data_IF_196011789125
#
_entry.id   IF_196011789125
#
_cell.length_a   1.000
_cell.length_b   1.000
_cell.length_c   1.000
_cell.angle_alpha   90.00
_cell.angle_beta   90.00
_cell.angle_gamma   90.00
#
_symmetry.space_group_name_H-M   'P 1'
#
loop_
_entity.id
_entity.type
_entity.pdbx_description
1 polymer ?
#
# COMPACT_ATOMS: atom_id res chain seq x y z
N UNK A 1 -46.06 -26.46 -35.47
CA UNK A 1 -45.52 -25.55 -35.15
C UNK A 1 -44.68 -24.57 -36.18
N UNK A 2 -44.73 -23.32 -36.50
CA UNK A 2 -43.37 -22.78 -37.54
C UNK A 2 -42.02 -22.85 -36.48
N UNK A 3 -40.74 -22.38 -37.08
CA UNK A 3 -39.52 -21.96 -36.36
C UNK A 3 -40.08 -20.74 -35.61
N UNK A 4 -40.68 -19.97 -36.12
CA UNK A 4 -40.82 -18.73 -35.31
C UNK A 4 -41.60 -18.90 -34.49
N UNK A 5 -42.98 -19.61 -34.53
CA UNK A 5 -43.97 -20.10 -33.20
C UNK A 5 -43.18 -20.53 -32.09
N UNK A 6 -42.04 -21.04 -32.62
CA UNK A 6 -41.28 -22.55 -31.54
C UNK A 6 -40.46 -21.52 -30.67
N UNK A 7 -40.00 -20.48 -31.78
CA UNK A 7 -38.88 -19.11 -30.74
C UNK A 7 -39.55 -18.20 -30.02
N UNK A 8 -41.31 -17.93 -30.18
CA UNK A 8 -42.06 -17.12 -29.69
C UNK A 8 -42.14 -18.04 -28.29
N UNK A 9 -42.43 -18.55 -28.38
CA UNK A 9 -43.27 -19.73 -27.09
C UNK A 9 -41.81 -20.15 -26.35
N UNK A 10 -40.84 -20.31 -26.53
CA UNK A 10 -39.41 -20.42 -26.35
C UNK A 10 -38.98 -19.47 -25.01
N UNK A 11 -39.45 -17.75 -25.84
CA UNK A 11 -39.04 -16.96 -25.06
C UNK A 11 -40.04 -16.49 -24.17
N UNK A 12 -41.29 -16.63 -24.69
CA UNK A 12 -42.09 -16.33 -23.33
C UNK A 12 -41.70 -17.10 -22.10
N UNK A 13 -41.69 -18.97 -22.72
CA UNK A 13 -41.32 -19.80 -21.14
C UNK A 13 -39.87 -19.44 -20.65
N UNK A 14 -39.03 -19.15 -20.87
CA UNK A 14 -37.59 -17.95 -20.30
C UNK A 14 -38.22 -16.95 -19.39
N UNK A 15 -38.68 -16.58 -20.67
CA UNK A 15 -39.65 -15.24 -19.40
C UNK A 15 -40.51 -15.58 -18.08
N UNK A 16 -41.00 -16.09 -18.40
CA UNK A 16 -42.04 -16.75 -17.01
C UNK A 16 -41.32 -17.33 -15.84
N UNK A 17 -40.30 -18.04 -16.38
CA UNK A 17 -39.43 -18.99 -15.37
C UNK A 17 -38.70 -17.66 -14.85
N UNK A 18 -37.83 -16.75 -15.48
CA UNK A 18 -36.75 -15.77 -14.53
C UNK A 18 -37.66 -15.04 -13.72
N UNK A 19 -38.54 -14.50 -14.27
CA UNK A 19 -39.66 -13.74 -13.39
C UNK A 19 -40.21 -14.58 -12.12
N UNK A 20 -39.91 -15.67 -12.10
CA UNK A 20 -40.59 -16.80 -10.77
C UNK A 20 -39.41 -16.94 -10.31
N UNK A 21 -37.91 -17.00 -10.93
CA UNK A 21 -36.17 -17.18 -9.68
C UNK A 21 -35.91 -15.97 -10.26
N UNK A 22 -36.17 -14.89 -10.34
CA UNK A 22 -35.32 -13.61 -10.24
C UNK A 22 -33.75 -13.43 -9.39
N UNK A 23 -33.46 -14.48 -8.56
CA UNK A 23 -32.13 -14.87 -8.04
C UNK A 23 -31.45 -15.81 -9.27
N UNK A 24 -31.84 -16.15 -10.47
CA UNK A 24 -31.39 -17.18 -11.13
C UNK A 24 -30.49 -16.51 -12.36
N UNK A 25 -29.53 -17.15 -13.00
CA UNK A 25 -28.99 -16.59 -14.22
C UNK A 25 -30.01 -17.01 -15.07
N UNK A 26 -30.12 -16.06 -16.61
CA UNK A 26 -31.56 -16.90 -17.92
C UNK A 26 -30.68 -18.61 -17.91
N UNK A 27 -31.15 -18.89 -18.48
CA UNK A 27 -30.82 -20.75 -18.98
C UNK A 27 -29.90 -20.40 -20.69
N UNK A 28 -29.35 -20.36 -20.22
CA UNK A 28 -28.27 -20.58 -21.42
C UNK A 28 -27.94 -22.08 -22.27
N UNK A 29 -27.95 -22.00 -23.82
CA UNK A 29 -28.33 -23.19 -23.95
C UNK A 29 -27.44 -24.14 -23.75
N UNK A 30 -26.19 -23.40 -23.59
CA UNK A 30 -24.29 -24.29 -23.24
C UNK A 30 -24.73 -24.41 -21.93
N UNK A 31 -25.39 -24.34 -21.34
CA UNK A 31 -24.50 -24.36 -19.56
C UNK A 31 -25.91 -24.67 -19.31
N UNK A 32 -25.70 -26.06 -18.42
CA UNK A 32 -26.67 -26.64 -17.28
C UNK A 32 -27.16 -27.78 -17.46
N UNK A 33 -27.30 -28.98 -16.73
CA UNK A 33 -28.48 -29.70 -16.75
C UNK A 33 -29.12 -29.80 -15.60
N UNK A 34 -28.53 -28.85 -14.69
CA UNK A 34 -29.64 -28.50 -13.61
C UNK A 34 -31.01 -27.19 -13.94
N UNK A 35 -30.24 -26.25 -14.97
CA UNK A 35 -31.54 -25.54 -15.16
C UNK A 35 -32.40 -25.70 -15.63
N UNK A 36 -32.46 -27.02 -16.83
CA UNK A 36 -33.85 -27.66 -17.30
C UNK A 36 -34.40 -28.69 -16.42
N UNK A 37 -34.08 -29.48 -15.39
CA UNK A 37 -34.84 -29.44 -14.38
C UNK A 37 -35.23 -29.50 -13.51
N UNK A 38 -34.75 -27.50 -13.16
CA UNK A 38 -35.96 -26.62 -12.21
C UNK A 38 -37.02 -26.04 -13.33
N UNK A 39 -36.36 -25.88 -14.26
CA UNK A 39 -38.00 -25.14 -15.24
C UNK A 39 -38.91 -26.48 -15.17
N UNK A 40 -38.16 -27.71 -16.01
CA UNK A 40 -39.38 -28.59 -15.96
C UNK A 40 -39.94 -28.89 -14.64
N UNK A 41 -39.41 -28.75 -13.08
CA UNK A 41 -39.83 -29.13 -11.94
C UNK A 41 -41.00 -27.87 -11.79
N UNK A 42 -40.74 -26.23 -12.22
CA UNK A 42 -41.43 -25.27 -12.30
C UNK A 42 -42.81 -25.45 -13.48
N UNK A 43 -42.75 -26.14 -14.04
CA UNK A 43 -43.84 -26.07 -15.29
C UNK A 43 -44.46 -27.23 -14.94
N UNK A 44 -44.36 -28.21 -14.14
CA UNK A 44 -45.27 -29.23 -13.88
C UNK A 44 -45.44 -28.90 -12.15
N UNK A 45 -45.04 -27.90 -11.31
CA UNK A 45 -46.51 -27.06 -10.23
C UNK A 45 -47.07 -26.56 -10.86
N UNK A 46 -47.31 -26.08 -12.08
CA UNK A 46 -48.35 -24.84 -12.89
C UNK A 46 -49.07 -26.54 -13.40
N UNK A 47 -48.65 -27.37 -14.00
CA UNK A 47 -49.31 -28.09 -15.35
C UNK A 47 -48.92 -29.22 -15.16
N UNK A 48 -49.34 -29.99 -13.58
CA UNK A 48 -49.48 -31.46 -13.53
C UNK A 48 -49.80 -32.53 -13.85
N UNK A 49 -50.84 -31.91 -14.70
CA UNK A 49 -51.47 -33.35 -15.94
C UNK A 49 -50.69 -33.67 -16.92
N UNK A 50 -49.43 -32.39 -17.54
CA UNK A 50 -48.11 -32.38 -18.00
C UNK A 50 -47.62 -33.30 -18.11
N UNK A 51 -47.21 -34.03 -16.93
CA UNK A 51 -46.35 -35.20 -16.36
C UNK A 51 -45.50 -36.35 -17.40
N UNK A 52 -46.34 -36.56 -17.85
CA UNK A 52 -46.18 -37.36 -19.52
C UNK A 52 -45.29 -37.12 -20.42
N UNK A 53 -45.25 -35.41 -20.67
CA UNK A 53 -45.68 -34.89 -22.14
C UNK A 53 -44.09 -33.99 -21.97
N UNK A 54 -43.82 -33.33 -20.26
CA UNK A 54 -42.87 -32.83 -20.22
C UNK A 54 -41.99 -33.28 -20.08
N UNK A 55 -40.57 -33.93 -20.48
CA UNK A 55 -39.26 -34.30 -20.16
C UNK A 55 -38.30 -33.19 -20.43
N UNK A 56 -36.67 -33.52 -19.93
CA UNK A 56 -35.99 -32.76 -20.23
C UNK A 56 -35.24 -32.64 -21.45
N UNK A 57 -35.52 -34.27 -21.90
CA UNK A 57 -34.97 -34.09 -23.60
C UNK A 57 -35.96 -33.21 -24.52
N UNK A 58 -37.31 -33.17 -24.34
CA UNK A 58 -38.10 -32.47 -24.80
C UNK A 58 -37.94 -31.24 -24.39
N UNK A 59 -37.29 -30.37 -23.76
CA UNK A 59 -37.48 -28.95 -23.17
C UNK A 59 -35.79 -28.73 -23.70
N UNK A 60 -34.42 -29.68 -23.57
CA UNK A 60 -33.33 -29.63 -24.44
C UNK A 60 -33.66 -29.25 -25.71
N UNK A 61 -34.27 -29.86 -26.76
CA UNK A 61 -34.91 -30.17 -27.48
C UNK A 61 -35.18 -28.70 -28.29
N UNK A 62 -36.32 -28.03 -27.64
CA UNK A 62 -36.98 -26.81 -27.64
C UNK A 62 -35.78 -25.56 -27.49
N UNK A 63 -35.42 -25.65 -26.62
CA UNK A 63 -34.43 -24.94 -26.32
C UNK A 63 -33.09 -24.69 -27.37
N UNK A 64 -32.27 -25.78 -27.57
CA UNK A 64 -31.90 -26.11 -28.64
C UNK A 64 -32.09 -25.68 -30.42
N UNK A 65 -33.21 -25.85 -30.81
CA UNK A 65 -33.18 -26.34 -32.15
C UNK A 65 -33.75 -24.88 -32.79
N UNK A 66 -34.66 -24.44 -31.09
CA UNK A 66 -34.84 -22.76 -31.84
C UNK A 66 -33.75 -21.65 -31.52
N UNK A 67 -32.94 -21.88 -31.16
CA UNK A 67 -31.62 -20.84 -30.72
C UNK A 67 -31.30 -20.65 -31.82
N UNK A 68 -31.21 -19.57 -32.59
CA UNK A 68 -31.03 -18.97 -33.30
C UNK A 68 -29.31 -18.89 -33.34
N UNK A 69 -28.75 -18.95 -32.51
CA UNK A 69 -27.10 -18.52 -32.14
C UNK A 69 -26.47 -20.21 -31.55
N UNK A 70 -27.33 -21.12 -31.06
CA UNK A 70 -27.17 -22.50 -31.22
C UNK A 70 -26.99 -23.75 -32.19
N UNK A 71 -27.94 -23.15 -33.32
CA UNK A 71 -28.47 -24.23 -34.20
C UNK A 71 -28.40 -23.61 -35.86
N UNK A 72 -27.60 -23.73 -36.52
CA UNK A 72 -27.47 -23.08 -37.82
C UNK A 72 -28.94 -23.25 -38.64
N UNK A 73 -29.32 -22.46 -39.84
CA UNK A 73 -30.39 -22.26 -40.24
C UNK A 73 -30.68 -23.23 -41.14
N UNK A 74 -29.71 -24.49 -41.64
CA UNK A 74 -29.76 -25.96 -42.65
C UNK A 74 -30.27 -26.73 -41.30
N UNK A 75 -30.13 -26.60 -40.21
CA UNK A 75 -30.15 -27.81 -38.70
C UNK A 75 -31.36 -27.29 -38.24
N UNK A 76 -32.36 -26.03 -38.48
CA UNK A 76 -33.57 -26.15 -38.40
C UNK A 76 -35.01 -27.10 -38.57
N UNK A 77 -34.46 -28.08 -39.01
CA UNK A 77 -35.75 -28.98 -39.19
C UNK A 77 -36.18 -28.76 -38.27
N UNK A 78 -37.35 -28.54 -37.73
CA UNK A 78 -37.90 -28.36 -36.21
C UNK A 78 -38.28 -30.53 -35.91
N UNK A 79 -37.93 -29.92 -35.08
CA UNK A 79 -38.54 -31.57 -33.96
C UNK A 79 -39.50 -31.19 -34.17
N UNK A 80 -40.60 -32.16 -34.61
CA UNK A 80 -41.89 -32.68 -33.80
C UNK A 80 -41.95 -33.10 -32.59
N UNK A 81 -42.79 -31.41 -31.92
CA UNK A 81 -43.36 -31.70 -30.51
C UNK A 81 -44.38 -32.27 -30.78
N UNK A 82 -44.57 -33.40 -29.47
CA UNK A 82 -45.99 -33.61 -29.34
C UNK A 82 -47.06 -32.88 -28.89
N UNK A 83 -48.29 -32.47 -29.38
CA UNK A 83 -49.21 -31.21 -29.15
C UNK A 83 -49.09 -31.12 -27.66
N UNK A 84 -49.72 -31.87 -26.85
CA UNK A 84 -49.58 -31.96 -25.03
C UNK A 84 -48.10 -31.55 -24.81
N UNK A 85 -47.62 -31.31 -25.39
CA UNK A 85 -45.78 -31.01 -24.55
C UNK A 85 -46.29 -29.29 -24.77
N UNK A 86 -46.93 -28.97 -26.19
CA UNK A 86 -46.94 -27.26 -26.63
C UNK A 86 -48.07 -26.54 -25.70
N UNK A 87 -48.90 -27.24 -25.49
CA UNK A 87 -50.07 -27.20 -24.78
C UNK A 87 -49.99 -26.75 -23.24
N UNK A 88 -49.05 -27.48 -22.93
CA UNK A 88 -48.57 -27.54 -21.35
C UNK A 88 -47.71 -26.26 -21.13
N UNK A 89 -46.90 -25.96 -22.46
CA UNK A 89 -45.56 -24.95 -22.29
C UNK A 89 -46.43 -23.21 -22.82
N UNK A 90 -47.60 -23.45 -23.40
CA UNK A 90 -48.82 -22.21 -23.52
C UNK A 90 -49.16 -22.17 -22.28
N UNK A 91 -49.94 -23.13 -21.67
CA UNK A 91 -50.60 -23.29 -20.62
C UNK A 91 -49.82 -22.45 -19.32
N UNK A 92 -48.18 -22.80 -19.01
CA UNK A 92 -47.15 -22.06 -18.47
C UNK A 92 -47.13 -20.83 -18.63
N UNK A 93 -46.75 -20.29 -19.66
CA UNK A 93 -46.38 -19.35 -20.31
C UNK A 93 -47.46 -18.18 -20.22
N UNK A 94 -48.92 -18.61 -20.53
CA UNK A 94 -50.18 -17.82 -19.99
C UNK A 94 -50.19 -17.63 -18.73
N UNK A 95 -50.32 -18.60 -17.62
CA UNK A 95 -50.19 -17.92 -16.61
C UNK A 95 -50.17 -16.98 -15.85
N UNK A 96 -48.81 -15.73 -16.53
CA UNK A 96 -48.55 -14.66 -15.91
C UNK A 96 -49.42 -13.49 -16.38
N UNK A 97 -50.46 -13.83 -17.54
CA UNK A 97 -51.71 -13.02 -18.29
C UNK A 97 -52.69 -12.43 -16.98
N UNK A 98 -52.44 -13.15 -15.87
CA UNK A 98 -53.73 -13.52 -14.62
C UNK A 98 -52.77 -12.38 -13.56
N UNK A 99 -51.68 -11.62 -13.60
CA UNK A 99 -50.96 -11.24 -12.68
C UNK A 99 -50.48 -10.05 -12.83
N UNK A 100 -50.52 -9.83 -14.67
CA UNK A 100 -50.29 -8.20 -14.91
C UNK A 100 -51.67 -7.37 -14.80
N UNK A 101 -52.78 -8.17 -14.18
CA UNK A 101 -53.98 -7.08 -14.21
C UNK A 101 -54.17 -7.06 -12.81
N UNK A 102 -53.06 -6.75 -11.89
CA UNK A 102 -52.92 -6.08 -10.81
C UNK A 102 -52.79 -4.17 -10.84
N UNK A 103 -53.13 -3.78 -10.55
CA UNK A 103 -53.10 -2.03 -10.48
C UNK A 103 -51.82 -2.00 -10.19
N UNK A 104 -50.81 -1.91 -10.66
CA UNK A 104 -49.42 -1.24 -10.65
C UNK A 104 -49.77 -0.01 -10.03
N UNK A 105 -49.88 0.40 -8.64
CA UNK A 105 -50.20 1.52 -8.20
C UNK A 105 -48.81 2.18 -8.63
N UNK A 106 -48.79 3.16 -9.70
CA UNK A 106 -47.33 4.32 -9.85
C UNK A 106 -47.35 4.76 -9.15
N UNK A 107 -46.39 4.82 -8.28
CA UNK A 107 -46.05 5.71 -7.28
C UNK A 107 -45.32 6.87 -8.43
N UNK A 108 -45.75 7.42 -8.91
CA UNK A 108 -45.76 9.07 -9.52
C UNK A 108 -44.26 9.62 -9.27
N UNK A 109 -43.60 9.22 -10.85
CA UNK A 109 -42.23 9.19 -11.09
C UNK A 109 -41.46 10.12 -10.65
N UNK A 110 -41.61 11.55 -10.02
CA UNK A 110 -40.97 12.28 -9.32
C UNK A 110 -39.93 11.68 -8.57
N UNK A 111 -41.09 11.30 -7.25
CA UNK A 111 -40.53 11.32 -6.07
C UNK A 111 -39.54 9.98 -6.17
N UNK A 112 -39.45 9.31 -6.91
CA UNK A 112 -38.46 8.04 -7.07
C UNK A 112 -37.08 8.86 -7.84
N UNK A 113 -37.03 9.67 -8.96
CA UNK A 113 -35.79 10.25 -8.91
C UNK A 113 -34.96 11.26 -8.34
N UNK A 114 -35.79 11.95 -7.34
CA UNK A 114 -35.30 12.41 -6.06
C UNK A 114 -34.91 11.55 -5.00
N UNK A 115 -35.16 10.32 -5.12
CA UNK A 115 -34.58 9.86 -3.94
C UNK A 115 -32.95 9.21 -4.14
N UNK A 116 -33.24 8.63 -5.49
CA UNK A 116 -31.83 8.32 -6.50
C UNK A 116 -30.97 9.77 -6.61
N UNK A 117 -31.22 10.90 -6.52
CA UNK A 117 -29.83 11.76 -6.57
C UNK A 117 -29.32 12.15 -5.29
N UNK A 118 -30.81 12.05 -4.43
CA UNK A 118 -29.78 12.29 -3.09
C UNK A 118 -29.11 11.22 -2.38
N UNK A 119 -29.31 9.54 -2.80
CA UNK A 119 -28.61 8.53 -2.45
C UNK A 119 -27.12 8.86 -3.24
N UNK A 120 -27.42 9.45 -4.12
CA UNK A 120 -25.50 9.60 -4.94
C UNK A 120 -25.12 10.52 -4.15
N UNK A 121 -25.78 11.93 -4.06
CA UNK A 121 -25.33 13.20 -3.26
C UNK A 121 -24.77 12.35 -1.77
N UNK A 122 -25.22 11.45 -1.21
CA UNK A 122 -25.19 11.27 -0.09
C UNK A 122 -23.72 9.92 -0.04
N UNK A 123 -24.08 9.43 -1.15
CA UNK A 123 -22.32 8.36 -1.12
C UNK A 123 -21.24 9.25 -1.32
N UNK A 124 -21.34 10.05 -2.25
CA UNK A 124 -20.33 11.14 -2.70
C UNK A 124 -19.91 11.63 -1.45
N UNK A 125 -20.55 12.30 -0.95
CA UNK A 125 -20.19 12.90 0.52
C UNK A 125 -19.53 12.69 1.32
N UNK A 126 -20.29 10.54 1.75
CA UNK A 126 -19.25 9.73 2.56
C UNK A 126 -17.76 9.50 1.92
N UNK A 127 -17.59 9.08 0.74
CA UNK A 127 -16.34 8.97 -0.06
C UNK A 127 -15.64 10.31 -0.03
N UNK A 128 -16.23 10.91 -0.38
CA UNK A 128 -14.87 12.56 -0.33
C UNK A 128 -14.76 12.57 1.23
N UNK A 129 -15.47 12.20 2.19
CA UNK A 129 -15.43 12.66 3.55
C UNK A 129 -14.53 11.69 3.82
N UNK A 130 -14.49 10.70 3.24
CA UNK A 130 -13.93 9.10 3.96
C UNK A 130 -11.92 9.71 3.05
N UNK A 131 -12.49 9.85 1.73
CA UNK A 131 -11.06 10.42 1.32
C UNK A 131 -10.09 11.45 1.54
N UNK A 132 -10.98 12.66 2.13
CA UNK A 132 -10.42 13.89 2.85
C UNK A 132 -10.00 13.28 4.68
N UNK A 133 -10.73 12.43 5.33
CA UNK A 133 -10.44 12.40 6.45
C UNK A 133 -8.96 11.39 6.58
N UNK A 134 -8.62 10.31 5.05
CA UNK A 134 -7.59 9.48 5.06
C UNK A 134 -6.28 10.59 4.51
N UNK A 135 -6.50 11.63 4.05
CA UNK A 135 -5.71 12.26 3.42
C UNK A 135 -5.47 13.63 4.12
N UNK A 136 -6.13 14.32 5.02
CA UNK A 136 -6.11 15.42 5.96
C UNK A 136 -6.14 14.76 7.51
N UNK A 137 -6.40 13.79 7.79
CA UNK A 137 -6.07 13.79 9.26
C UNK A 137 -4.71 14.09 9.76
N UNK A 138 -4.30 14.91 10.51
CA UNK A 138 -3.12 15.30 10.97
C UNK A 138 -2.78 14.21 11.54
N UNK A 139 -1.72 13.33 11.23
CA UNK A 139 -1.54 12.32 12.23
C UNK A 139 -1.14 12.27 13.67
N UNK A 140 -1.11 11.95 14.18
CA UNK A 140 -1.35 12.51 15.94
C UNK A 140 0.17 12.56 15.65
N UNK A 141 0.70 13.64 16.84
CA UNK A 141 2.03 13.94 16.97
C UNK A 141 2.49 12.57 18.26
N UNK A 142 3.59 12.00 17.69
CA UNK A 142 3.93 10.70 18.55
C UNK A 142 5.56 10.68 18.64
N UNK A 143 5.65 10.30 20.09
CA UNK A 143 7.31 10.52 20.38
C UNK A 143 7.63 8.58 20.92
N UNK A 144 8.67 7.91 20.15
CA UNK A 144 9.37 6.91 20.43
C UNK A 144 10.78 7.22 21.19
N UNK A 145 10.24 6.60 22.72
CA UNK A 145 11.26 6.25 23.47
C UNK A 145 12.34 5.04 23.55
N UNK A 146 11.52 4.03 22.58
CA UNK A 146 12.25 2.74 22.61
C UNK A 146 12.73 2.15 24.07
N UNK A 147 11.92 2.20 24.93
CA UNK A 147 11.59 1.85 26.50
C UNK A 147 11.58 0.04 26.04
N UNK A 148 11.30 -0.44 24.97
CA UNK A 148 10.68 -1.67 24.60
C UNK A 148 11.05 -1.75 22.93
N UNK A 149 12.22 -2.29 22.93
CA UNK A 149 13.04 -2.74 21.72
C UNK A 149 12.88 -4.02 21.80
N UNK A 150 12.04 -4.86 21.81
CA UNK A 150 11.69 -6.77 21.59
C UNK A 150 11.22 -6.01 20.02
N UNK A 151 10.87 -7.08 19.29
CA UNK A 151 10.00 -6.57 17.69
C UNK A 151 8.57 -7.13 17.95
N UNK A 152 8.36 -7.61 19.34
CA UNK A 152 6.60 -7.24 19.03
C UNK A 152 6.54 -6.17 19.78
N UNK A 153 7.21 -5.34 20.94
CA UNK A 153 6.71 -4.05 21.26
C UNK A 153 6.50 -3.16 20.04
N UNK A 154 8.26 -3.34 19.44
CA UNK A 154 8.06 -2.42 18.46
C UNK A 154 6.58 -2.37 17.40
N UNK A 155 6.41 -3.34 17.36
CA UNK A 155 5.17 -4.13 16.29
C UNK A 155 3.71 -3.78 16.86
N UNK A 156 3.62 -3.32 18.07
CA UNK A 156 2.44 -3.45 18.70
C UNK A 156 2.24 -1.17 19.16
N UNK A 157 3.49 -0.71 18.46
CA UNK A 157 4.06 0.60 18.34
C UNK A 157 3.57 1.00 16.80
N UNK A 158 3.55 -0.03 16.13
CA UNK A 158 3.00 0.59 14.32
C UNK A 158 4.71 0.32 13.50
N UNK A 159 5.63 -0.38 14.21
CA UNK A 159 6.91 -0.45 13.65
C UNK A 159 7.33 -1.25 12.76
N UNK A 160 7.53 -1.60 11.65
CA UNK A 160 8.19 -2.74 10.88
C UNK A 160 9.12 -3.08 10.83
N UNK A 161 9.78 -4.15 11.11
CA UNK A 161 11.36 -4.74 10.70
C UNK A 161 11.05 -4.82 9.16
N UNK A 162 12.49 -4.16 8.16
CA UNK A 162 12.57 -4.91 6.92
C UNK A 162 13.56 -5.51 6.77
N UNK A 163 13.57 -6.29 6.17
CA UNK A 163 15.36 -7.64 5.96
C UNK A 163 15.30 -7.99 7.38
N UNK A 164 14.72 -8.36 8.03
CA UNK A 164 15.65 -8.83 10.01
C UNK A 164 16.26 -9.86 10.11
N UNK A 165 17.63 -9.69 10.56
CA UNK A 165 18.22 -10.38 10.52
C UNK A 165 18.67 -10.21 12.18
N UNK A 166 17.66 -11.07 12.95
CA UNK A 166 17.39 -11.81 14.46
C UNK A 166 18.84 -11.84 15.24
N UNK A 167 20.23 -12.23 14.83
CA UNK A 167 21.36 -12.14 15.52
C UNK A 167 21.67 -11.13 15.78
N UNK A 168 21.24 -9.72 15.28
CA UNK A 168 21.55 -8.43 15.61
C UNK A 168 20.54 -7.92 16.27
N UNK A 169 19.12 -8.22 15.75
CA UNK A 169 18.24 -7.59 15.92
C UNK A 169 17.71 -7.78 17.64
N UNK A 170 17.89 -8.97 17.75
CA UNK A 170 17.71 -9.14 19.65
C UNK A 170 19.12 -8.58 20.19
N UNK A 171 20.28 -8.29 19.85
CA UNK A 171 21.25 -7.46 20.35
C UNK A 171 20.98 -6.11 20.89
N UNK A 172 20.18 -6.18 21.86
CA UNK A 172 20.01 -4.51 22.31
C UNK A 172 20.92 -4.40 23.71
N UNK A 173 22.15 -3.82 22.84
CA UNK A 173 23.41 -3.15 24.39
C UNK A 173 23.17 -1.84 25.39
N UNK A 174 22.02 -1.22 24.97
CA UNK A 174 21.84 -0.08 25.85
C UNK A 174 20.19 -0.15 26.67
N UNK A 175 20.01 -0.42 27.35
CA UNK A 175 18.49 -0.53 27.93
C UNK A 175 17.97 1.46 27.68
N UNK A 176 16.60 0.94 27.23
CA UNK A 176 15.64 2.51 26.72
C UNK A 176 16.40 2.95 25.95
N UNK A 177 17.16 2.30 24.74
CA UNK A 177 17.51 3.20 23.53
C UNK A 177 17.35 1.96 22.86
N UNK A 178 16.94 2.13 21.19
CA UNK A 178 17.17 1.38 20.07
C UNK A 178 19.13 0.92 19.75
N UNK A 179 19.41 -0.23 19.93
CA UNK A 179 20.61 -0.15 19.39
C UNK A 179 20.83 -0.68 17.76
N UNK A 180 21.05 -0.28 16.87
CA UNK A 180 21.12 -0.66 15.74
C UNK A 180 22.79 -0.58 15.35
N UNK A 181 22.96 -1.30 14.04
CA UNK A 181 24.23 -1.95 13.85
C UNK A 181 24.44 -1.58 12.27
N UNK A 182 26.01 -1.70 11.86
CA UNK A 182 26.50 -1.30 10.60
C UNK A 182 26.49 -2.24 10.05
N UNK A 183 25.23 -3.00 9.65
CA UNK A 183 25.28 -4.38 8.53
C UNK A 183 25.29 -4.12 7.09
N UNK A 184 25.50 -4.98 6.43
CA UNK A 184 26.07 -5.02 4.89
C UNK A 184 24.10 -4.60 4.83
N UNK A 185 24.24 -3.56 3.60
CA UNK A 185 23.49 -2.74 3.11
C UNK A 185 23.35 -1.39 2.69
N UNK A 186 23.16 -1.29 1.03
CA UNK A 186 22.98 0.40 1.03
C UNK A 186 22.58 -0.07 -0.70
N UNK A 187 22.36 1.20 -1.74
CA UNK A 187 22.41 1.21 -3.11
C UNK A 187 23.94 0.70 -3.43
N UNK A 188 24.95 -0.02 -3.01
CA UNK A 188 26.23 -0.24 -3.51
C UNK A 188 25.94 -1.69 -3.15
N UNK A 189 25.01 -2.18 -3.51
CA UNK A 189 24.97 -3.73 -4.02
C UNK A 189 25.64 -4.25 -5.48
N UNK A 190 25.71 -5.80 -5.82
CA UNK A 190 26.71 -6.51 -6.73
C UNK A 190 25.45 -6.21 -7.44
N UNK A 191 25.90 -6.36 -8.61
CA UNK A 191 25.15 -6.82 -9.88
C UNK A 191 24.24 -8.02 -9.47
N UNK A 192 23.03 -8.16 -9.83
CA UNK A 192 21.86 -9.40 -9.04
C UNK A 192 22.06 -9.73 -7.80
N UNK A 193 22.20 -9.22 -6.71
CA UNK A 193 22.08 -8.79 -5.43
C UNK A 193 20.72 -8.10 -5.19
N UNK A 194 20.22 -8.70 -4.31
CA UNK A 194 19.10 -7.28 -3.45
C UNK A 194 19.43 -6.42 -2.71
N UNK A 195 19.14 -4.95 -3.14
CA UNK A 195 19.27 -3.77 -2.48
C UNK A 195 18.12 -3.93 -1.37
N UNK A 196 18.82 -3.88 -0.30
CA UNK A 196 18.28 -4.06 1.06
C UNK A 196 18.90 -2.77 2.12
N UNK A 197 18.69 -2.54 3.69
CA UNK A 197 19.38 -2.09 4.72
C UNK A 197 19.05 -2.97 5.74
N UNK A 198 19.46 -4.50 6.09
CA UNK A 198 19.07 -4.81 7.21
C UNK A 198 19.09 -4.56 8.32
N UNK A 199 17.74 -5.12 8.71
CA UNK A 199 17.02 -4.31 9.90
C UNK A 199 16.41 -2.87 9.40
N UNK A 200 16.40 -2.43 8.78
CA UNK A 200 15.50 -0.89 8.69
C UNK A 200 14.28 -1.30 9.18
N UNK A 201 14.28 -0.15 10.26
CA UNK A 201 12.73 -0.49 11.10
C UNK A 201 12.01 1.03 10.18
N UNK A 202 11.16 0.47 9.96
CA UNK A 202 10.12 1.51 9.37
C UNK A 202 8.47 2.36 10.02
N UNK A 203 8.24 3.24 10.46
CA UNK A 203 6.44 3.46 10.48
C UNK A 203 6.48 4.59 10.04
N UNK A 204 5.01 4.89 9.82
CA UNK A 204 4.32 6.02 9.46
C UNK A 204 4.22 6.90 9.83
N UNK A 205 4.40 7.88 9.40
CA UNK A 205 4.32 9.23 9.41
C UNK A 205 3.47 10.26 9.54
N UNK A 206 2.29 9.78 9.17
CA UNK A 206 0.97 10.72 9.13
C UNK A 206 1.06 11.81 8.05
N UNK A 207 0.87 12.76 8.15
CA UNK A 207 -0.42 14.12 7.42
C UNK A 207 1.58 14.65 6.54
N UNK A 208 1.38 15.38 5.58
CA UNK A 208 2.49 15.69 4.52
C UNK A 208 3.06 17.17 5.45
N UNK A 209 2.97 17.37 6.45
CA UNK A 209 3.60 18.78 6.77
C UNK A 209 4.00 18.41 8.28
N UNK A 210 5.14 17.73 8.50
CA UNK A 210 5.81 17.39 9.89
C UNK A 210 6.95 17.75 9.98
N UNK A 211 7.48 18.02 11.28
CA UNK A 211 8.56 17.77 12.18
C UNK A 211 9.25 16.27 12.40
N UNK A 212 10.08 15.86 11.89
CA UNK A 212 10.61 14.70 12.19
C UNK A 212 11.82 14.82 13.21
N UNK A 213 12.51 14.57 14.61
CA UNK A 213 13.77 15.49 14.98
C UNK A 213 13.89 13.43 15.42
N UNK A 214 15.52 13.26 15.86
CA UNK A 214 15.98 12.17 15.76
C UNK A 214 16.63 12.13 16.95
N UNK A 215 17.14 12.07 17.86
CA UNK A 215 18.88 12.23 18.88
C UNK A 215 19.20 10.44 18.93
N UNK A 216 20.09 10.71 18.24
CA UNK A 216 21.35 9.51 18.12
C UNK A 216 22.63 9.93 18.74
N UNK A 217 22.84 8.87 19.76
CA UNK A 217 24.05 9.04 21.06
C UNK A 217 24.70 7.42 20.96
N UNK A 218 26.28 8.11 21.54
CA UNK A 218 27.63 7.19 20.85
C UNK A 218 27.70 6.06 19.84
N UNK A 219 27.47 7.00 18.28
CA UNK A 219 27.74 6.23 17.29
C UNK A 219 29.09 7.03 16.80
N UNK A 220 29.85 6.00 16.47
CA UNK A 220 31.65 6.42 16.37
C UNK A 220 32.04 6.63 14.86
N UNK A 221 31.27 6.08 14.05
CA UNK A 221 31.88 5.41 12.58
C UNK A 221 33.19 5.99 12.37
N UNK A 222 34.31 5.02 11.98
CA UNK A 222 35.57 4.49 12.04
C UNK A 222 36.50 3.96 10.99
N UNK A 223 35.51 3.71 9.85
CA UNK A 223 35.52 2.97 9.04
C UNK A 223 34.92 3.55 7.85
N UNK A 224 35.16 3.69 6.43
CA UNK A 224 34.36 4.28 5.00
C UNK A 224 33.24 3.13 5.00
N UNK A 225 31.82 4.13 4.45
CA UNK A 225 30.83 3.50 4.92
C UNK A 225 29.56 3.19 6.09
N UNK A 226 30.25 3.48 6.89
CA UNK A 226 29.75 3.03 7.76
C UNK A 226 28.82 4.46 8.09
N UNK A 227 27.91 4.08 8.59
CA UNK A 227 26.36 5.22 8.67
C UNK A 227 25.32 4.91 9.66
N UNK A 228 24.19 6.09 10.26
CA UNK A 228 23.44 5.54 10.68
C UNK A 228 22.71 7.07 10.28
N UNK A 229 20.77 6.56 9.74
CA UNK A 229 20.54 7.20 9.14
C UNK A 229 18.62 7.47 9.52
N UNK A 230 17.71 8.35 9.34
CA UNK A 230 16.29 8.71 8.84
C UNK A 230 16.36 8.50 7.56
N UNK A 231 15.66 7.60 7.52
CA UNK A 231 15.29 7.26 6.14
C UNK A 231 13.40 7.58 5.87
N UNK A 232 13.35 9.12 4.80
CA UNK A 232 12.07 9.63 4.81
C UNK A 232 11.64 8.33 3.25
N UNK A 233 10.57 7.48 3.47
CA UNK A 233 10.40 6.46 2.30
C UNK A 233 8.87 6.61 1.93
N UNK A 234 8.67 6.64 0.45
CA UNK A 234 7.35 6.67 0.03
C UNK A 234 6.42 5.48 0.06
N UNK A 235 7.28 4.26 0.40
CA UNK A 235 6.96 2.82 0.69
C UNK A 235 7.67 2.23 1.08
N UNK A 236 7.59 1.01 1.73
CA UNK A 236 8.20 0.18 2.41
C UNK A 236 8.91 -0.88 1.35
N UNK A 237 9.78 -0.09 1.00
CA UNK A 237 10.75 -0.73 -0.21
C UNK A 237 11.73 0.30 -0.94
N UNK A 238 13.44 0.29 -0.15
CA UNK A 238 13.90 0.97 -0.32
C UNK A 238 14.84 1.17 -1.83
N UNK A 239 13.67 0.60 -2.94
CA UNK A 239 14.51 0.68 -4.04
C UNK A 239 13.72 1.40 -4.95
N UNK A 240 12.57 2.77 -4.26
CA UNK A 240 12.30 3.69 -4.58
C UNK A 240 12.74 5.23 -4.39
N UNK A 241 12.09 5.97 -4.79
CA UNK A 241 13.07 7.44 -4.50
C UNK A 241 12.50 7.22 -3.10
N UNK A 242 13.56 7.37 -2.19
CA UNK A 242 14.03 7.70 -1.14
C UNK A 242 14.74 9.19 -0.59
N UNK A 243 14.79 9.55 1.21
CA UNK A 243 15.37 10.64 1.21
C UNK A 243 16.40 10.20 2.26
N UNK A 244 17.67 10.09 2.76
CA UNK A 244 18.31 9.88 3.64
C UNK A 244 19.39 11.26 4.31
N UNK A 245 18.43 11.02 5.51
CA UNK A 245 19.28 11.89 6.57
C UNK A 245 20.06 11.47 7.50
N UNK A 246 21.74 11.47 7.79
CA UNK A 246 22.38 10.92 8.21
C UNK A 246 23.40 11.36 9.00
N UNK A 247 24.05 10.34 9.73
CA UNK A 247 25.75 10.73 10.11
C UNK A 247 26.56 9.69 9.98
N UNK A 248 28.00 9.38 9.19
CA UNK A 248 28.75 8.67 8.93
C UNK A 248 30.43 8.95 8.61
N UNK A 249 30.86 8.00 7.70
CA UNK A 249 32.36 8.13 7.53
C UNK A 249 32.29 8.12 6.63
N UNK A 250 33.01 9.84 5.97
CA UNK A 250 33.30 10.16 4.47
C UNK A 250 34.82 9.65 4.55
N UNK A 251 34.91 9.23 3.17
CA UNK A 251 36.31 9.78 3.17
C UNK A 251 36.09 11.09 1.96
N UNK A 252 37.18 11.96 1.82
CA UNK A 252 36.50 12.85 0.93
C UNK A 252 37.05 12.47 -0.50
N UNK A 253 36.27 12.13 -1.33
CA UNK A 253 36.29 12.28 -2.40
C UNK A 253 36.80 13.02 -3.88
N UNK A 254 38.19 12.83 -3.77
CA UNK A 254 38.77 13.17 -4.95
C UNK A 254 40.42 13.94 -4.66
N UNK A 255 40.80 13.64 -3.28
CA UNK A 255 42.13 14.10 -2.67
C UNK A 255 43.23 12.77 -2.01
N UNK A 256 44.02 12.83 -3.33
CA UNK A 256 44.91 11.03 -2.34
C UNK A 256 45.86 12.12 -1.30
N UNK A 257 45.20 11.52 -0.19
CA UNK A 257 45.11 11.84 1.03
C UNK A 257 45.38 10.79 1.99
N UNK A 258 46.21 10.39 2.19
CA UNK A 258 46.44 9.03 2.78
C UNK A 258 46.04 8.52 4.29
N UNK A 259 45.19 9.18 4.67
CA UNK A 259 44.68 9.55 6.24
C UNK A 259 43.17 10.14 6.46
N UNK A 260 42.66 8.95 6.77
CA UNK A 260 41.21 8.80 7.23
C UNK A 260 40.35 10.02 8.02
N UNK A 261 40.18 10.97 7.34
CA UNK A 261 39.11 12.01 7.92
C UNK A 261 37.43 11.50 8.22
N UNK A 262 37.09 11.67 9.54
CA UNK A 262 35.76 11.59 9.99
C UNK A 262 34.97 12.47 9.39
N UNK A 263 34.14 12.41 8.43
CA UNK A 263 33.37 13.73 7.77
C UNK A 263 31.76 13.28 8.36
N UNK A 264 31.03 14.56 8.93
CA UNK A 264 29.75 14.22 9.09
C UNK A 264 28.84 14.63 7.48
N UNK A 265 29.15 12.96 6.65
CA UNK A 265 28.06 12.84 5.88
C UNK A 265 26.69 13.06 6.00
N UNK A 266 26.45 14.89 6.20
CA UNK A 266 24.64 14.85 5.36
C UNK A 266 25.17 14.24 3.68
N UNK A 267 24.22 12.92 3.41
CA UNK A 267 24.41 12.24 1.59
C UNK A 267 22.88 12.69 1.78
N UNK A 268 21.92 13.73 0.84
CA UNK A 268 21.34 13.86 0.02
C UNK A 268 21.13 12.94 -1.26
N UNK A 269 21.01 11.47 -1.09
CA UNK A 269 20.88 11.00 -1.93
C UNK A 269 19.62 11.06 -2.70
N UNK A 270 19.50 11.94 -3.11
CA UNK A 270 18.02 11.62 -4.55
C UNK A 270 17.95 10.70 -5.12
N UNK A 271 17.76 9.42 -4.63
CA UNK A 271 17.38 8.38 -5.60
C UNK A 271 16.22 8.34 -6.57
N UNK A 272 16.46 9.37 -7.36
CA UNK A 272 15.11 8.90 -8.66
C UNK A 272 15.64 7.77 -9.33
N UNK A 273 15.11 6.49 -9.08
CA UNK A 273 14.97 5.08 -9.60
C UNK A 273 14.34 5.29 -10.86
N UNK A 274 15.30 5.38 -12.16
CA UNK A 274 15.33 4.62 -13.22
C UNK A 274 16.99 5.16 -14.14
N UNK A 275 17.84 3.98 -14.13
CA UNK A 275 18.86 3.67 -14.37
C UNK A 275 20.07 4.82 -14.91
N UNK A 276 19.89 5.85 -14.27
CA UNK A 276 20.83 7.10 -14.23
C UNK A 276 20.56 7.83 -12.57
N UNK A 277 21.42 7.49 -11.60
CA UNK A 277 21.30 7.85 -10.44
C UNK A 277 22.01 9.14 -10.66
N UNK A 278 21.26 10.32 -10.07
CA UNK A 278 22.26 11.89 -10.19
C UNK A 278 22.37 11.76 -8.65
N UNK A 279 23.07 11.10 -8.07
CA UNK A 279 23.89 11.26 -6.73
C UNK A 279 24.01 13.02 -6.42
N UNK A 280 23.27 13.30 -5.60
CA UNK A 280 23.67 14.53 -5.47
C UNK A 280 24.16 14.50 -3.55
N UNK A 281 25.35 14.14 -3.25
CA UNK A 281 25.79 14.49 -2.10
C UNK A 281 26.10 15.73 -1.56
N UNK A 282 25.29 16.14 -0.38
CA UNK A 282 25.67 17.39 0.14
C UNK A 282 26.05 17.32 1.70
N UNK A 283 27.16 17.51 1.49
CA UNK A 283 28.11 17.39 2.95
C UNK A 283 27.75 18.83 3.84
N UNK A 284 27.14 18.30 4.45
CA UNK A 284 26.13 19.93 5.20
C UNK A 284 27.70 20.33 6.33
N UNK A 285 28.66 19.59 6.24
CA UNK A 285 29.96 20.05 7.10
C UNK A 285 30.98 18.92 6.82
N UNK A 286 31.97 18.88 6.87
CA UNK A 286 33.18 18.15 7.09
C UNK A 286 34.08 18.57 8.26
N UNK A 287 33.91 18.00 9.52
CA UNK A 287 34.39 17.85 10.71
C UNK A 287 35.85 17.96 10.79
N UNK A 288 36.33 18.92 10.32
CA UNK A 288 37.98 18.56 9.88
C UNK A 288 38.72 18.26 11.33
N UNK A 289 39.41 16.96 11.66
CA UNK A 289 40.33 16.47 12.57
C UNK A 289 40.55 17.73 12.87
N UNK A 290 41.26 18.37 12.77
CA UNK A 290 42.26 19.44 13.15
C UNK A 290 41.78 20.27 14.28
N UNK A 291 40.27 20.58 14.10
CA UNK A 291 39.78 21.75 15.10
C UNK A 291 39.75 21.02 16.97
N UNK A 292 40.07 19.40 16.44
CA UNK A 292 39.60 18.83 18.20
C UNK A 292 41.02 17.99 18.82
N UNK A 293 42.38 18.12 17.96
CA UNK A 293 43.53 18.08 18.21
C UNK A 293 44.27 18.06 19.46
N UNK A 294 43.33 18.82 20.03
CA UNK A 294 43.81 19.09 22.12
C UNK A 294 43.26 18.34 22.72
N UNK A 295 44.44 17.45 22.91
CA UNK A 295 44.40 15.90 24.06
C UNK A 295 43.43 16.08 24.55
N UNK A 296 42.68 16.75 25.14
CA UNK A 296 41.71 16.45 26.33
C UNK A 296 40.11 16.59 26.30
N UNK A 297 39.74 17.04 24.48
CA UNK A 297 38.70 16.72 24.57
C UNK A 297 38.73 15.17 23.64
N UNK A 298 37.44 14.03 24.06
CA UNK A 298 36.33 13.21 23.28
C UNK A 298 36.77 14.46 21.65
N UNK A 299 37.02 14.06 21.20
CA UNK A 299 36.96 14.95 20.10
C UNK A 299 35.57 14.86 18.63
N UNK A 300 34.72 13.96 19.06
CA UNK A 300 33.22 13.71 18.57
C UNK A 300 32.50 14.32 19.40
N UNK A 301 31.47 14.35 18.95
CA UNK A 301 30.18 14.34 19.47
C UNK A 301 29.06 13.20 20.00
N UNK A 302 29.05 13.12 21.08
CA UNK A 302 28.57 11.98 21.77
C UNK A 302 27.02 11.56 21.55
N UNK A 303 26.64 13.39 21.15
CA UNK A 303 25.19 13.27 20.61
C UNK A 303 24.78 13.85 19.70
N UNK A 304 24.10 13.53 18.64
CA UNK A 304 23.54 13.91 17.45
C UNK A 304 22.45 14.17 17.13
N UNK A 305 21.63 15.50 16.85
CA UNK A 305 20.52 15.53 16.48
C UNK A 305 20.32 15.99 15.13
N UNK A 306 19.60 15.04 14.54
CA UNK A 306 18.78 15.16 13.06
C UNK A 306 17.31 15.57 13.53
N UNK A 307 17.43 16.64 12.88
CA UNK A 307 15.94 17.16 12.30
C UNK A 307 14.67 17.57 10.96
N UNK A 308 14.13 16.65 10.39
CA UNK A 308 13.46 16.82 9.22
C UNK A 308 12.57 17.95 9.06
N UNK A 309 12.18 19.03 8.72
CA UNK A 309 11.38 19.56 8.98
C UNK A 309 10.14 19.49 6.93
N UNK A 310 9.39 18.63 7.00
CA UNK A 310 8.46 18.75 5.52
C UNK A 310 7.37 19.41 5.77
N UNK A 311 7.01 20.28 4.60
CA UNK A 311 6.61 20.60 4.12
C UNK A 311 5.82 19.93 2.65
N UNK A 312 4.70 19.57 2.20
CA UNK A 312 4.53 18.83 1.09
C UNK A 312 5.57 18.08 0.84
N UNK A 313 6.09 18.54 -0.24
CA UNK A 313 7.50 17.51 -0.76
C UNK A 313 8.76 18.56 -0.64
N UNK A 314 9.08 20.19 0.08
CA UNK A 314 10.05 20.06 0.38
C UNK A 314 10.66 20.11 1.97
N UNK A 315 11.54 19.78 2.12
CA UNK A 315 12.50 19.04 3.36
C UNK A 315 13.47 20.33 3.81
N UNK A 316 13.60 20.73 4.57
CA UNK A 316 14.66 21.35 5.24
C UNK A 316 14.74 20.99 6.22
N UNK A 317 16.36 20.60 6.09
CA UNK A 317 17.47 19.73 7.08
C UNK A 317 18.21 20.54 7.98
N UNK A 318 18.07 19.67 9.23
CA UNK A 318 18.75 20.29 9.86
C UNK A 318 19.72 19.64 10.87
N UNK A 319 20.74 19.84 11.71
CA UNK A 319 21.65 18.90 12.86
C UNK A 319 22.07 19.86 13.96
N UNK A 320 22.05 19.11 15.24
CA UNK A 320 22.77 19.76 16.57
C UNK A 320 23.32 19.41 17.06
N UNK A 321 24.48 19.07 17.84
CA UNK A 321 25.38 18.43 18.10
C UNK A 321 25.08 18.52 19.91
N UNK A 322 25.68 17.74 20.72
CA UNK A 322 25.69 18.15 22.59
C UNK A 322 26.47 19.63 22.49
N UNK A 323 27.46 19.95 22.73
CA UNK A 323 28.22 21.36 22.54
C UNK A 323 27.18 22.12 22.31
N UNK A 324 26.46 22.32 21.27
CA UNK A 324 26.06 23.71 21.23
C UNK A 324 25.16 24.30 21.82
N UNK A 325 24.85 25.52 22.21
CA UNK A 325 24.56 26.43 22.77
C UNK A 325 22.46 26.75 22.44
N UNK A 326 22.16 26.21 21.59
CA UNK A 326 20.44 25.81 21.21
C UNK A 326 20.20 25.57 20.21
N UNK A 327 20.23 25.89 18.90
CA UNK A 327 20.35 26.41 17.57
C UNK A 327 20.78 25.05 16.78
N UNK A 328 19.29 24.84 16.28
CA UNK A 328 19.35 23.52 15.09
C UNK A 328 19.97 24.15 13.77
N UNK A 329 21.07 24.38 13.47
CA UNK A 329 21.99 24.60 12.08
C UNK A 329 21.40 24.24 11.06
N UNK A 330 20.61 24.61 10.03
CA UNK A 330 20.26 24.51 8.65
C UNK A 330 21.37 23.99 8.02
N UNK A 331 21.12 22.84 7.11
CA UNK A 331 22.62 22.30 6.32
C UNK A 331 22.07 22.40 4.75
N UNK A 332 20.68 22.01 4.51
CA UNK A 332 20.24 22.17 3.52
C UNK A 332 18.92 21.68 3.41
N UNK A 333 18.30 22.27 1.87
CA UNK A 333 16.80 22.17 1.66
C UNK A 333 16.97 21.91 0.38
N UNK A 334 15.32 20.62 0.10
CA UNK A 334 15.59 19.82 -0.63
C UNK A 334 13.92 19.83 -0.86
N UNK A 335 13.95 19.66 -2.87
CA UNK A 335 12.28 19.11 -3.03
C UNK A 335 12.49 18.01 -3.86
N UNK A 336 11.67 16.88 -3.01
CA UNK A 336 11.38 15.82 -3.17
C UNK A 336 10.33 15.36 -4.65
N UNK A 337 10.74 14.63 -4.70
CA UNK A 337 9.93 13.95 -6.04
C UNK A 337 8.73 13.67 -5.90
N UNK A 338 8.77 12.89 -4.54
CA UNK A 338 7.82 12.07 -3.90
C UNK A 338 7.42 12.72 -2.42
N UNK A 339 6.24 12.42 -2.04
CA UNK A 339 5.37 12.63 -0.44
C UNK A 339 5.69 12.11 -0.23
N UNK A 340 6.86 12.00 1.36
CA UNK A 340 6.99 10.99 2.40
C UNK A 340 5.72 10.13 3.12
N UNK A 341 5.64 9.25 3.45
CA UNK A 341 4.85 8.43 3.96
C UNK A 341 5.26 7.94 4.97
N UNK A 342 6.63 7.17 5.05
CA UNK A 342 6.95 6.63 6.58
C UNK A 342 8.28 7.58 6.67
N UNK A 343 8.56 7.04 8.22
CA UNK A 343 9.92 7.09 8.34
C UNK A 343 10.51 5.85 8.75
N UNK A 344 11.97 5.75 8.29
CA UNK A 344 12.70 4.65 8.83
C UNK A 344 14.11 4.95 9.39
N UNK A 345 14.32 3.80 10.07
CA UNK A 345 15.94 4.45 10.84
C UNK A 345 16.58 3.07 10.46
N UNK A 346 17.85 3.38 10.36
CA UNK A 346 18.66 1.96 10.03
C UNK A 346 20.27 2.80 10.81
N UNK A 347 21.27 1.74 10.67
CA UNK A 347 22.83 1.48 10.58
C UNK A 347 22.91 0.90 9.08
N UNK A 348 24.02 1.26 8.52
CA UNK A 348 24.27 0.35 7.11
C UNK A 348 25.51 0.58 7.29
N UNK A 349 26.42 0.00 6.19
CA UNK A 349 27.70 0.07 5.85
C UNK A 349 27.66 -0.57 4.37
N UNK A 350 28.27 -0.05 3.51
CA UNK A 350 28.08 -0.50 1.87
C UNK A 350 28.48 -1.45 1.20
N UNK A 351 29.51 -1.15 0.86
CA UNK A 351 29.92 -2.91 -0.17
C UNK A 351 30.10 -3.92 0.82
N UNK A 352 29.63 -4.82 -0.04
CA UNK A 352 30.18 -6.74 0.53
C UNK A 352 30.99 -7.33 -0.23
N UNK A 353 31.70 -7.99 -0.01
CA UNK A 353 32.36 -8.74 -0.47
C UNK A 353 32.22 -9.73 -1.17
N UNK A 354 32.86 -10.62 -2.41
CA UNK A 354 32.37 -11.77 -2.96
C UNK A 354 31.19 -12.47 -2.11
N UNK A 355 31.71 -13.07 -0.95
CA UNK A 355 30.85 -13.59 0.49
C UNK A 355 29.74 -13.19 1.22
N UNK A 356 29.24 -12.10 1.10
CA UNK A 356 28.39 -11.03 1.58
C UNK A 356 28.60 -10.82 2.84
N UNK A 357 30.13 -10.97 2.56
CA UNK A 357 30.33 -9.88 4.06
C UNK A 357 30.59 -8.58 4.04
N UNK A 358 30.42 -7.56 4.87
CA UNK A 358 30.69 -6.12 4.55
C UNK A 358 31.86 -6.14 4.43
N UNK A 359 32.49 -5.25 2.94
CA UNK A 359 33.64 -4.99 2.59
C UNK A 359 34.85 -3.81 3.22
N UNK A 360 35.59 -4.49 4.75
CA UNK A 360 36.48 -3.81 5.24
C UNK A 360 36.08 -3.46 6.68
N UNK A 361 35.20 -3.21 7.04
CA UNK A 361 34.20 -2.90 7.74
C UNK A 361 34.03 -3.47 9.21
N UNK A 362 34.48 -3.19 10.22
CA UNK A 362 33.49 -3.52 11.34
C UNK A 362 32.56 -3.11 12.04
N UNK A 363 31.44 -4.16 12.22
CA UNK A 363 30.22 -4.03 12.66
C UNK A 363 30.20 -3.06 13.96
N UNK A 364 29.56 -2.02 14.08
CA UNK A 364 29.67 -1.15 15.24
C UNK A 364 27.75 -1.01 15.61
N UNK A 365 27.75 -0.91 16.76
CA UNK A 365 26.19 -0.46 17.26
C UNK A 365 26.17 1.72 17.24
N UNK A 366 25.19 1.75 17.25
CA UNK A 366 24.62 3.44 17.39
C UNK A 366 23.33 3.19 17.74
N UNK A 367 23.45 4.27 18.74
CA UNK A 367 22.15 4.19 19.62
C UNK A 367 21.02 5.21 19.40
N UNK A 368 19.37 4.88 18.95
CA UNK A 368 18.56 5.66 19.05
C UNK A 368 18.42 5.74 20.52
N UNK A 369 18.56 7.34 21.12
CA UNK A 369 17.85 7.52 22.59
C UNK A 369 16.03 7.83 21.75
N UNK A 370 15.54 8.42 21.11
CA UNK A 370 14.15 8.94 20.67
C UNK A 370 14.10 9.41 19.28
N UNK A 371 13.06 9.52 19.30
CA UNK A 371 12.38 9.78 17.82
C UNK A 371 10.92 10.49 17.62
N UNK A 372 10.89 11.59 17.03
CA UNK A 372 9.51 12.18 17.54
C UNK A 372 9.14 12.70 15.67
N UNK A 373 7.78 12.35 15.79
CA UNK A 373 7.10 12.76 15.08
C UNK A 373 6.26 14.43 15.00
N UNK A 374 6.23 15.29 14.72
CA UNK A 374 4.54 16.34 15.26
C UNK A 374 4.56 17.13 13.65
N UNK A 375 3.28 17.30 13.75
CA UNK A 375 2.67 18.52 13.23
C UNK A 375 3.66 19.73 12.53
N UNK A 376 4.05 20.25 12.06
CA UNK A 376 4.75 21.39 11.31
C UNK A 376 4.01 22.78 11.52
N UNK A 377 4.02 23.01 13.46
CA UNK A 377 3.02 24.40 13.38
C UNK A 377 3.25 25.31 12.25
N UNK A 378 2.22 25.90 11.61
CA UNK A 378 1.60 26.67 10.89
C UNK A 378 2.13 28.02 11.15
N UNK A 379 1.91 28.71 11.98
CA UNK A 379 2.17 30.33 12.64
C UNK A 379 3.51 29.71 14.05
N UNK A 380 4.57 30.46 13.76
CA UNK A 380 4.93 31.04 15.32
C UNK A 380 5.98 29.71 16.14
N UNK A 381 7.11 29.79 16.05
CA UNK A 381 8.04 28.53 17.33
C UNK A 381 7.63 29.23 18.62
N UNK A 382 6.56 28.64 19.25
CA UNK A 382 6.68 28.50 20.77
C UNK A 382 7.91 27.65 21.34
N UNK A 383 8.36 28.44 22.14
CA UNK A 383 9.71 27.89 22.38
C UNK A 383 9.40 26.36 23.36
N UNK A 384 10.20 25.13 23.04
CA UNK A 384 9.52 24.08 23.77
C UNK A 384 9.67 24.48 25.46
N UNK A 385 8.51 23.59 26.15
CA UNK A 385 8.72 23.93 27.48
C UNK A 385 9.90 22.95 28.17
N UNK A 386 10.47 23.62 28.54
CA UNK A 386 11.73 22.84 29.68
C UNK A 386 12.97 24.08 29.38
N UNK A 387 13.09 24.71 28.31
CA UNK A 387 14.65 25.82 28.06
C UNK A 387 13.63 27.08 29.43
N UNK A 388 14.57 26.74 30.16
CA UNK A 388 14.64 27.99 31.35
C UNK A 388 15.74 27.33 31.90
#
# INVERSE_FOLDING_TARGET
>A
MSSSEASSLRGRVKACFAQRHPERKPVEPKTYLGAYEELRDDILAIVPEANSSISLNRLRKLFYYTDPEACTPEKMEAPSFGKDFLEALEQYADCQKEKENLPVRRLTGAKKKLGIGLLILLLTAVCSWMVFSFYFTTGEPWREDFNDVSLEGLQSRGWEALDCDPTYFIRQTQPGMLTVYTLPGDFWVKPNEERKITNLIVKPIGPRNVVITCKIVGFYPNQPHQQIAILLLKEKNIRVPHLRVGYGFGTSSGQNTKEGQRILLGTLELAAVQINVHEEVFTGLSVDKKLYADENMSAYPDTIFLRVEIEGRKCRLFRKYNYEWNVFDRFKEVELSFAPALVGIGAFQGWTNDDGTPMGAEVIPGYIDWLEVRPLDGDGVRPLPGSQ
#
